data_IF_049882890312
#
_entry.id   IF_049882890312
#
_cell.length_a   1.000
_cell.length_b   1.000
_cell.length_c   1.000
_cell.angle_alpha   90.00
_cell.angle_beta   90.00
_cell.angle_gamma   90.00
#
_symmetry.space_group_name_H-M   'P 1'
#
loop_
_entity.id
_entity.type
_entity.pdbx_description
1 polymer ?
#
# COMPACT_ATOMS: atom_id res chain seq x y z
N UNK A 1 4.72 -26.25 -56.28
CA UNK A 1 5.98 -26.38 -54.87
C UNK A 1 7.38 -25.91 -55.29
N UNK A 2 7.26 -24.70 -54.52
CA UNK A 2 7.97 -24.58 -53.30
C UNK A 2 7.81 -23.53 -52.32
N UNK A 3 7.83 -24.25 -51.24
CA UNK A 3 8.37 -23.10 -50.04
C UNK A 3 7.47 -22.37 -49.05
N UNK A 4 6.44 -23.03 -48.30
CA UNK A 4 5.72 -21.98 -47.20
C UNK A 4 6.69 -21.31 -46.25
N UNK A 5 7.07 -20.14 -45.96
CA UNK A 5 7.94 -19.23 -44.82
C UNK A 5 7.28 -19.40 -43.29
N UNK A 6 8.25 -20.30 -43.13
CA UNK A 6 7.62 -20.32 -41.52
C UNK A 6 7.74 -19.45 -40.90
N UNK A 7 6.82 -18.59 -40.46
CA UNK A 7 7.28 -16.88 -39.86
C UNK A 7 6.88 -17.42 -38.14
N UNK A 8 8.52 -17.63 -37.27
CA UNK A 8 8.55 -17.24 -36.10
C UNK A 8 7.85 -16.97 -34.85
N UNK A 9 7.33 -18.38 -34.26
CA UNK A 9 6.30 -17.87 -32.81
C UNK A 9 7.39 -17.51 -31.69
N UNK A 10 7.53 -15.86 -31.71
CA UNK A 10 8.48 -15.49 -30.92
C UNK A 10 7.57 -15.49 -29.34
N UNK A 11 8.76 -16.42 -28.03
CA UNK A 11 8.00 -17.01 -27.19
C UNK A 11 7.39 -15.55 -26.30
N UNK A 12 6.82 -15.38 -25.54
CA UNK A 12 6.34 -15.04 -23.93
C UNK A 12 7.49 -14.96 -23.35
N UNK A 13 8.14 -14.07 -23.14
CA UNK A 13 9.43 -14.00 -21.91
C UNK A 13 8.21 -13.34 -20.58
N UNK A 14 8.08 -14.53 -20.30
CA UNK A 14 7.78 -14.00 -19.06
C UNK A 14 8.90 -13.48 -18.00
N UNK A 15 8.57 -12.48 -17.77
CA UNK A 15 9.46 -11.37 -16.72
C UNK A 15 9.69 -12.80 -15.05
N UNK A 16 11.32 -13.24 -15.16
CA UNK A 16 11.34 -14.07 -13.87
C UNK A 16 11.41 -13.16 -12.89
N UNK A 17 10.27 -13.51 -11.99
CA UNK A 17 10.63 -12.98 -10.58
C UNK A 17 11.84 -13.44 -9.96
N UNK A 18 13.24 -12.32 -9.92
CA UNK A 18 14.34 -12.21 -9.51
C UNK A 18 13.97 -13.35 -8.25
N UNK A 19 14.71 -14.52 -7.42
CA UNK A 19 14.84 -15.21 -6.15
C UNK A 19 14.81 -14.07 -5.14
N UNK A 20 14.27 -14.40 -3.98
CA UNK A 20 14.35 -13.40 -3.03
C UNK A 20 14.87 -14.03 -2.33
N UNK A 21 16.30 -13.53 -1.26
CA UNK A 21 16.92 -14.04 -0.55
C UNK A 21 16.24 -15.16 0.64
N UNK A 22 16.70 -16.19 1.27
CA UNK A 22 16.16 -16.93 2.41
C UNK A 22 16.00 -16.03 3.51
N UNK A 23 14.09 -16.27 3.85
CA UNK A 23 14.16 -15.49 4.86
C UNK A 23 15.21 -15.45 6.09
N UNK A 24 15.22 -14.83 7.08
CA UNK A 24 15.95 -14.69 8.52
C UNK A 24 15.37 -13.98 9.46
N UNK A 25 14.88 -15.65 10.54
CA UNK A 25 13.96 -15.31 11.55
C UNK A 25 14.26 -14.45 12.57
N UNK A 26 14.28 -14.05 13.67
CA UNK A 26 15.12 -13.88 15.17
C UNK A 26 15.73 -12.22 14.98
N UNK A 27 15.62 -12.17 13.78
CA UNK A 27 15.87 -10.25 13.17
C UNK A 27 15.04 -9.43 14.03
N UNK A 28 15.68 -8.42 15.22
CA UNK A 28 14.76 -7.55 16.06
C UNK A 28 13.98 -6.52 15.00
N UNK A 29 13.17 -5.81 15.70
CA UNK A 29 12.38 -5.16 14.29
C UNK A 29 12.89 -3.77 14.63
N UNK A 30 13.04 -3.15 12.95
CA UNK A 30 13.68 -2.21 13.39
C UNK A 30 13.33 -1.00 13.49
N UNK A 31 13.66 0.16 14.92
CA UNK A 31 13.18 0.97 15.42
C UNK A 31 13.31 2.46 15.03
N UNK A 32 14.63 2.30 13.65
CA UNK A 32 15.21 3.80 13.31
C UNK A 32 14.66 3.86 11.92
N UNK A 33 14.95 5.23 11.06
CA UNK A 33 14.47 5.09 9.53
C UNK A 33 15.97 4.09 9.11
N UNK A 34 16.96 4.94 9.49
CA UNK A 34 18.35 4.17 9.26
C UNK A 34 18.06 2.56 8.99
N UNK A 35 17.70 1.81 10.07
CA UNK A 35 17.16 0.38 9.80
C UNK A 35 16.12 0.19 9.04
N UNK A 36 15.10 0.96 9.14
CA UNK A 36 13.72 0.67 8.26
C UNK A 36 14.45 0.59 6.52
N UNK A 37 14.70 1.54 6.14
CA UNK A 37 15.40 1.97 4.88
C UNK A 37 16.21 0.61 4.52
N UNK A 38 17.18 -0.19 5.20
CA UNK A 38 17.43 -1.77 4.92
C UNK A 38 16.16 -2.52 3.78
N UNK A 39 14.91 -2.21 4.21
CA UNK A 39 14.15 -3.27 3.68
C UNK A 39 13.04 -2.50 2.69
N UNK A 40 13.88 -1.46 2.28
CA UNK A 40 13.24 -1.17 1.36
C UNK A 40 12.66 -1.51 0.08
N UNK A 41 11.24 -1.63 -0.46
CA UNK A 41 10.92 -2.31 -1.77
C UNK A 41 10.06 -0.67 -2.66
N UNK A 42 10.76 -0.95 -4.01
CA UNK A 42 9.79 -0.31 -4.69
C UNK A 42 8.37 -0.62 -4.80
N UNK A 43 7.20 0.55 -5.29
CA UNK A 43 6.03 0.50 -4.93
C UNK A 43 5.58 1.25 -6.11
N UNK A 44 4.21 0.79 -7.00
CA UNK A 44 3.57 1.37 -7.70
C UNK A 44 2.04 0.86 -7.80
N UNK A 45 1.17 2.11 -7.66
CA UNK A 45 -0.02 1.68 -7.31
C UNK A 45 -0.96 0.93 -8.51
N UNK A 46 -1.71 0.44 -8.75
CA UNK A 46 -1.98 -0.51 -9.80
C UNK A 46 -3.40 0.37 -10.11
N UNK A 47 -3.79 0.89 -11.37
CA UNK A 47 -4.96 1.59 -12.14
C UNK A 47 -5.88 0.65 -12.35
N UNK A 48 -5.99 -0.60 -12.27
CA UNK A 48 -6.96 -1.51 -12.33
C UNK A 48 -7.45 -1.76 -11.25
N UNK A 49 -6.97 -1.38 -10.12
CA UNK A 49 -7.68 -1.48 -8.25
C UNK A 49 -8.40 0.02 -8.22
N UNK A 50 -7.74 0.83 -8.43
CA UNK A 50 -8.27 2.08 -8.50
C UNK A 50 -9.64 2.51 -8.36
N UNK A 51 -10.34 2.99 -7.29
CA UNK A 51 -11.72 3.98 -7.89
C UNK A 51 -11.81 4.90 -8.22
N UNK A 52 -12.60 5.25 -8.95
CA UNK A 52 -12.86 6.03 -10.54
C UNK A 52 -12.80 6.92 -10.07
N UNK A 53 -13.01 7.85 -8.75
CA UNK A 53 -12.60 9.34 -8.22
C UNK A 53 -10.80 9.25 -8.41
N UNK A 54 -10.09 8.68 -8.14
CA UNK A 54 -9.05 8.96 -8.10
C UNK A 54 -8.02 8.73 -9.36
N UNK A 55 -7.31 9.59 -9.05
CA UNK A 55 -6.28 9.92 -10.12
C UNK A 55 -4.93 9.98 -10.44
N UNK A 56 -4.35 8.89 -10.75
CA UNK A 56 -2.96 8.23 -10.84
C UNK A 56 -2.42 8.67 -11.36
N UNK A 57 -0.99 9.52 -11.36
CA UNK A 57 -0.28 9.81 -11.98
C UNK A 57 1.33 9.51 -11.37
N UNK A 58 2.66 10.18 -11.71
CA UNK A 58 3.95 10.23 -11.82
C UNK A 58 4.38 8.71 -12.01
N UNK A 59 3.79 8.19 -13.39
CA UNK A 59 4.11 6.31 -13.19
C UNK A 59 3.76 5.36 -12.46
N UNK A 60 2.46 6.03 -11.36
CA UNK A 60 1.80 5.20 -10.31
C UNK A 60 2.65 5.44 -8.80
N UNK A 61 3.63 6.09 -8.61
CA UNK A 61 3.86 6.90 -8.08
C UNK A 61 2.84 7.52 -6.90
N UNK A 62 2.01 8.70 -7.39
CA UNK A 62 1.11 9.59 -6.86
C UNK A 62 -0.22 9.38 -7.27
N UNK A 63 -1.34 9.25 -6.33
CA UNK A 63 -2.47 9.02 -6.24
C UNK A 63 -3.05 10.57 -6.12
N UNK A 64 -4.48 11.29 -6.60
CA UNK A 64 -4.91 12.48 -5.86
C UNK A 64 -6.69 12.47 -6.21
N UNK A 65 -7.58 13.01 -5.14
CA UNK A 65 -8.53 12.85 -5.36
C UNK A 65 -9.28 14.21 -5.36
N UNK A 66 -8.93 14.91 -6.29
CA UNK A 66 -9.33 16.58 -6.74
C UNK A 66 -10.36 16.92 -7.04
N UNK A 67 -11.19 16.00 -7.88
CA UNK A 67 -12.66 16.29 -8.48
C UNK A 67 -13.20 14.92 -8.08
N UNK A 68 -14.80 15.41 -7.89
CA UNK A 68 -15.97 14.41 -7.61
C UNK A 68 -15.98 13.79 -9.18
N UNK A 69 -15.48 14.21 -10.53
CA UNK A 69 -15.67 13.99 -11.97
C UNK A 69 -14.91 12.68 -11.59
N UNK A 70 -15.60 11.99 -12.58
CA UNK A 70 -14.86 9.98 -12.10
C UNK A 70 -14.03 10.33 -13.67
N UNK A 71 -12.65 9.59 -13.48
CA UNK A 71 -11.72 9.30 -14.10
C UNK A 71 -12.25 8.85 -15.45
N UNK A 72 -11.67 8.94 -16.84
CA UNK A 72 -12.36 7.63 -17.81
C UNK A 72 -11.07 6.77 -17.44
N UNK A 73 -11.92 5.63 -16.93
CA UNK A 73 -11.80 4.39 -16.53
C UNK A 73 -12.62 2.97 -17.21
N UNK A 74 -11.66 2.19 -17.70
CA UNK A 74 -12.70 0.46 -18.06
C UNK A 74 -12.93 0.54 -16.64
N UNK A 75 -14.11 -0.02 -16.92
CA UNK A 75 -14.34 -0.86 -15.32
C UNK A 75 -14.03 -2.54 -15.26
N UNK A 76 -13.62 -2.63 -14.29
CA UNK A 76 -12.76 -3.86 -14.00
C UNK A 76 -13.45 -4.50 -13.20
N UNK A 77 -13.19 -6.24 -12.88
CA UNK A 77 -13.52 -6.94 -11.28
C UNK A 77 -12.92 -6.46 -10.19
N UNK A 78 -11.26 -6.25 -10.21
CA UNK A 78 -10.27 -5.49 -9.29
C UNK A 78 -10.56 -4.09 -8.82
N UNK A 79 -11.45 -3.26 -9.46
CA UNK A 79 -11.23 -2.05 -8.83
C UNK A 79 -12.73 -2.05 -7.63
N UNK A 80 -11.97 -0.99 -6.69
CA UNK A 80 -12.72 -0.54 -6.09
C UNK A 80 -14.18 0.07 -6.23
N UNK A 81 -15.32 0.06 -5.22
CA UNK A 81 -16.07 0.69 -5.97
C UNK A 81 -16.84 2.09 -5.17
N UNK A 82 -16.84 1.83 -4.01
CA UNK A 82 -17.40 2.48 -3.03
C UNK A 82 -15.82 3.39 -2.42
N UNK A 83 -15.22 2.89 -2.13
CA UNK A 83 -14.11 3.70 -1.25
C UNK A 83 -13.25 4.50 -1.95
N UNK A 84 -13.01 5.49 -2.50
CA UNK A 84 -11.33 5.88 -3.03
C UNK A 84 -10.27 5.19 -2.45
N UNK A 85 -10.78 4.21 -2.85
CA UNK A 85 -8.94 3.44 -2.75
C UNK A 85 -8.03 2.66 -3.66
N UNK A 86 -6.82 2.33 -3.96
CA UNK A 86 -5.89 1.68 -4.55
C UNK A 86 -5.47 1.09 -3.82
N UNK A 87 -4.65 0.12 -4.36
CA UNK A 87 -3.43 -0.96 -3.72
C UNK A 87 -2.80 -1.29 -4.96
N UNK A 88 -1.12 -1.18 -4.50
CA UNK A 88 -0.29 -1.44 -5.52
C UNK A 88 -0.14 -2.40 -6.22
N UNK A 89 0.55 -2.76 -7.10
CA UNK A 89 0.94 -3.77 -8.01
C UNK A 89 1.35 -5.59 -7.15
N UNK A 90 2.47 -5.02 -6.64
CA UNK A 90 3.21 -5.91 -6.03
C UNK A 90 2.66 -6.27 -4.20
N UNK A 91 2.77 -7.19 -3.90
CA UNK A 91 2.45 -7.51 -2.62
C UNK A 91 3.62 -8.17 -2.13
N UNK A 92 3.60 -8.42 -0.81
CA UNK A 92 4.52 -8.95 0.40
C UNK A 92 3.92 -10.65 0.48
N UNK A 93 5.04 -11.19 0.10
CA UNK A 93 4.15 -12.86 0.88
C UNK A 93 5.69 -13.44 1.24
N UNK A 94 6.03 -13.94 2.23
CA UNK A 94 7.02 -14.31 2.86
C UNK A 94 8.11 -13.50 2.84
N UNK A 95 8.25 -12.34 3.53
CA UNK A 95 9.33 -11.18 3.76
C UNK A 95 8.68 -9.82 4.26
N UNK A 96 10.09 -9.58 4.59
CA UNK A 96 9.95 -8.16 4.95
C UNK A 96 10.18 -6.87 3.66
N UNK A 97 9.11 -5.89 4.08
CA UNK A 97 9.31 -4.72 3.35
C UNK A 97 8.89 -3.35 4.01
N UNK A 98 9.88 -2.32 3.38
CA UNK A 98 9.60 -0.97 4.66
C UNK A 98 9.15 -0.06 3.04
N UNK A 99 8.49 0.75 3.03
CA UNK A 99 8.03 1.97 2.01
C UNK A 99 7.45 3.35 2.86
N UNK A 100 8.11 4.57 2.21
CA UNK A 100 7.36 5.64 3.14
C UNK A 100 6.18 6.59 1.95
N UNK A 101 5.26 6.90 2.53
CA UNK A 101 4.23 7.33 1.99
C UNK A 101 4.24 9.00 1.87
N UNK A 102 4.46 9.92 1.05
CA UNK A 102 4.12 11.59 1.54
C UNK A 102 2.64 11.72 1.22
N UNK A 103 2.23 12.56 2.14
CA UNK A 103 0.62 12.96 1.87
C UNK A 103 0.35 14.37 2.36
N UNK A 104 -1.38 15.06 1.72
CA UNK A 104 -1.75 16.15 2.14
C UNK A 104 -2.96 15.89 1.87
N UNK A 105 -3.56 16.52 2.65
CA UNK A 105 -4.42 16.35 3.39
C UNK A 105 -5.12 15.02 4.38
N UNK A 106 -6.51 13.87 3.72
CA UNK A 106 -7.37 13.19 4.52
C UNK A 106 -6.27 11.77 3.62
N UNK A 107 -6.06 11.04 4.74
CA UNK A 107 -5.30 9.96 4.01
C UNK A 107 -5.43 8.94 4.89
N UNK A 108 -5.70 7.76 3.89
CA UNK A 108 -5.68 6.06 5.48
C UNK A 108 -4.35 5.55 4.28
N UNK A 109 -3.33 5.21 5.16
CA UNK A 109 -2.28 4.23 4.18
C UNK A 109 -2.17 2.87 5.59
N UNK A 110 -2.31 1.84 4.74
CA UNK A 110 -2.51 0.59 5.50
C UNK A 110 -1.83 -0.61 4.22
N UNK A 111 -2.22 -1.95 4.49
CA UNK A 111 -1.81 -3.32 3.82
C UNK A 111 -3.20 -4.16 4.14
N UNK A 112 -3.50 -4.53 2.66
CA UNK A 112 -4.83 -5.91 2.79
C UNK A 112 -4.69 -6.74 2.25
N UNK A 113 -4.98 -8.37 2.42
CA UNK A 113 -4.59 -9.35 1.99
C UNK A 113 -5.40 -9.24 0.54
N UNK A 114 -4.34 -9.64 -0.30
CA UNK A 114 -4.82 -9.87 -1.72
C UNK A 114 -5.90 -10.23 -2.34
N UNK A 115 -7.22 -11.70 -1.37
CA UNK A 115 -8.04 -11.93 -1.31
C UNK A 115 -9.36 -11.46 -1.12
N UNK A 116 -8.29 -10.10 -0.52
CA UNK A 116 -10.03 -9.21 0.19
C UNK A 116 -10.83 -8.25 -1.19
N UNK A 117 -12.29 -8.83 -0.79
CA UNK A 117 -13.13 -8.38 -1.64
C UNK A 117 -13.11 -6.81 -1.38
N UNK A 118 -13.72 -5.83 -2.46
CA UNK A 118 -13.57 -4.86 -3.21
C UNK A 118 -14.84 -4.03 -3.37
N UNK A 119 -15.90 -4.51 -3.56
CA UNK A 119 -16.98 -4.21 -3.71
C UNK A 119 -18.04 -4.45 -2.46
N UNK A 120 -18.82 -3.28 -2.87
CA UNK A 120 -20.27 -3.43 -1.37
C UNK A 120 -20.54 -4.90 -1.48
N UNK A 121 -20.94 -5.80 -2.25
CA UNK A 121 -21.86 -6.94 -1.96
C UNK A 121 -20.56 -7.90 -1.29
N UNK A 122 -19.81 -7.74 -1.35
CA UNK A 122 -18.17 -8.02 -0.22
C UNK A 122 -18.51 -6.99 1.29
N UNK A 123 -19.01 -7.05 1.85
CA UNK A 123 -18.89 -6.24 2.80
C UNK A 123 -18.18 -4.90 2.90
N UNK A 124 -17.92 -4.18 3.76
CA UNK A 124 -17.11 -3.07 4.26
C UNK A 124 -15.78 -3.66 3.66
N UNK A 125 -15.14 -2.69 2.77
CA UNK A 125 -13.97 -2.85 1.89
C UNK A 125 -13.16 -1.45 2.04
N UNK A 126 -13.42 -0.92 2.91
CA UNK A 126 -12.47 0.41 3.43
C UNK A 126 -11.30 -0.72 4.23
N UNK A 127 -10.04 0.35 4.06
CA UNK A 127 -8.68 -0.07 4.83
C UNK A 127 -9.10 0.12 6.62
N UNK A 128 -9.08 -0.90 6.98
CA UNK A 128 -9.15 -0.84 8.07
C UNK A 128 -10.46 -1.38 8.76
N UNK A 129 -11.70 -1.54 8.12
CA UNK A 129 -13.13 -1.43 8.33
C UNK A 129 -13.35 -3.12 8.14
N UNK A 130 -12.40 -4.04 7.91
CA UNK A 130 -12.78 -5.36 8.02
C UNK A 130 -11.15 -6.39 8.74
N UNK A 131 -11.35 -7.09 9.29
CA UNK A 131 -10.67 -8.05 9.87
C UNK A 131 -9.33 -8.45 8.68
N UNK A 132 -9.24 -7.97 7.11
CA UNK A 132 -8.41 -8.15 6.39
C UNK A 132 -7.46 -7.39 5.96
N UNK A 133 -7.61 -5.84 6.35
CA UNK A 133 -7.04 -4.98 6.89
C UNK A 133 -6.25 -4.07 8.06
N UNK A 134 -5.26 -3.12 7.55
CA UNK A 134 -4.67 -2.61 8.97
C UNK A 134 -4.17 -1.58 8.11
N UNK A 135 -4.52 -0.39 9.32
CA UNK A 135 -4.06 0.95 8.58
C UNK A 135 -3.94 1.63 9.22
N UNK A 136 -3.42 2.96 9.14
CA UNK A 136 -3.11 4.03 10.01
C UNK A 136 -3.22 5.35 8.98
N UNK A 137 -3.81 6.16 9.33
CA UNK A 137 -3.83 7.73 8.31
C UNK A 137 -4.21 8.82 9.30
N UNK A 138 -4.01 10.03 8.37
CA UNK A 138 -4.74 11.10 9.29
C UNK A 138 -5.80 11.71 8.91
N UNK A 139 -6.61 12.03 10.43
CA UNK A 139 -8.13 12.49 10.45
C UNK A 139 -8.53 14.06 9.92
N UNK A 140 -7.06 14.22 10.34
CA UNK A 140 -7.69 15.84 9.92
C UNK A 140 -7.20 16.40 11.53
N UNK A 141 -7.51 15.85 12.78
CA UNK A 141 -6.74 16.74 14.02
C UNK A 141 -5.50 15.37 14.61
N UNK A 142 -6.12 14.44 14.29
CA UNK A 142 -5.05 13.58 15.16
C UNK A 142 -4.98 12.08 13.94
N UNK A 143 -3.96 10.99 14.50
CA UNK A 143 -3.77 10.21 14.01
C UNK A 143 -4.78 8.83 14.36
N UNK A 144 -5.36 8.17 13.35
CA UNK A 144 -6.05 7.00 13.90
C UNK A 144 -5.38 5.25 13.03
N UNK A 145 -5.45 4.47 14.45
CA UNK A 145 -5.40 3.37 13.55
C UNK A 145 -6.63 2.18 13.66
N UNK A 146 -6.90 1.94 12.27
CA UNK A 146 -7.90 1.24 11.66
C UNK A 146 -7.72 -0.47 11.72
N UNK A 147 -8.57 -1.10 12.07
CA UNK A 147 -8.72 -2.79 12.10
C UNK A 147 -9.74 -3.37 12.51
N UNK A 148 -10.57 -4.22 11.64
CA UNK A 148 -11.75 -4.81 11.68
C UNK A 148 -13.46 -3.94 12.33
N UNK A 149 -12.78 -2.85 11.78
CA UNK A 149 -13.98 -2.04 12.08
C UNK A 149 -13.74 -1.17 13.58
N UNK A 150 -12.53 -1.54 13.97
CA UNK A 150 -12.48 -0.87 15.46
C UNK A 150 -11.33 0.19 15.07
N UNK A 151 -11.15 1.30 16.06
CA UNK A 151 -10.30 2.06 15.74
C UNK A 151 -9.80 2.49 16.80
N UNK A 152 -8.08 3.06 16.65
CA UNK A 152 -7.63 3.55 18.21
C UNK A 152 -7.28 5.04 17.35
N UNK A 153 -7.22 6.07 18.78
CA UNK A 153 -7.03 7.80 18.05
C UNK A 153 -5.17 7.83 18.68
N UNK A 154 -4.45 8.56 17.64
CA UNK A 154 -3.35 8.66 18.69
C UNK A 154 -2.67 10.04 18.39
N UNK A 155 -2.76 10.63 19.80
CA UNK A 155 -2.31 11.62 19.35
C UNK A 155 -0.97 12.15 19.02
N UNK A 156 -0.61 13.31 18.55
CA UNK A 156 0.74 13.81 17.74
C UNK A 156 0.58 15.23 16.63
N UNK A 157 1.42 15.69 16.81
CA UNK A 157 1.51 17.10 15.55
C UNK A 157 1.37 16.28 13.91
N UNK A 158 1.02 17.29 13.34
CA UNK A 158 0.60 16.40 11.67
C UNK A 158 1.91 16.60 11.42
N UNK A 159 2.73 15.51 10.45
CA UNK A 159 3.47 15.51 9.93
C UNK A 159 3.00 15.32 8.32
N UNK A 160 3.68 14.71 7.56
CA UNK A 160 3.44 14.50 5.76
C UNK A 160 4.10 13.22 5.77
N UNK A 161 4.82 12.35 6.11
CA UNK A 161 4.92 11.29 5.57
C UNK A 161 4.95 9.87 6.60
N UNK A 162 4.33 9.02 5.86
CA UNK A 162 4.38 7.56 7.03
C UNK A 162 5.31 6.58 6.85
N UNK A 163 5.77 6.24 7.24
CA UNK A 163 6.67 5.06 6.94
C UNK A 163 5.77 3.74 7.38
N UNK A 164 5.78 2.54 6.49
CA UNK A 164 5.30 1.17 6.95
C UNK A 164 6.47 0.36 6.53
N UNK A 165 6.42 -0.42 8.04
CA UNK A 165 7.06 -1.38 7.77
C UNK A 165 6.51 -2.81 7.82
N UNK A 166 6.80 -3.99 7.35
CA UNK A 166 5.99 -5.56 7.12
C UNK A 166 6.89 -6.16 7.16
N UNK A 167 7.11 -7.14 8.47
CA UNK A 167 7.60 -8.56 8.40
C UNK A 167 6.37 -9.73 8.21
N UNK A 168 6.14 -9.92 7.11
CA UNK A 168 4.91 -10.96 6.93
C UNK A 168 5.04 -12.41 7.55
N UNK A 169 6.38 -13.29 7.67
CA UNK A 169 6.43 -13.92 8.69
C UNK A 169 6.64 -13.62 10.17
N UNK A 170 7.12 -13.02 10.55
CA UNK A 170 6.58 -12.75 12.20
C UNK A 170 5.44 -12.03 12.26
N UNK A 171 4.70 -11.83 11.66
CA UNK A 171 3.40 -11.23 11.77
C UNK A 171 3.28 -9.43 12.12
N UNK A 172 4.04 -8.89 11.91
CA UNK A 172 4.66 -7.53 11.81
C UNK A 172 3.87 -6.71 11.15
N UNK A 173 3.12 -5.71 11.42
CA UNK A 173 3.01 -4.52 10.29
C UNK A 173 2.81 -3.11 11.36
N UNK A 174 4.24 -2.17 11.15
CA UNK A 174 4.08 -1.08 12.03
C UNK A 174 4.08 0.37 11.03
N UNK A 175 3.82 1.12 11.56
CA UNK A 175 3.45 2.67 11.18
C UNK A 175 4.42 3.92 12.02
N UNK A 176 5.05 4.46 11.26
CA UNK A 176 5.82 5.73 12.00
C UNK A 176 5.33 6.66 10.73
N UNK A 177 5.59 8.10 12.10
CA UNK A 177 5.68 8.77 11.50
C UNK A 177 6.99 9.25 11.16
N UNK A 178 7.34 10.05 10.14
CA UNK A 178 8.49 10.86 10.11
C UNK A 178 8.75 12.68 10.04
N UNK A 179 9.04 12.57 10.82
CA UNK A 179 9.44 14.11 11.47
C UNK A 179 10.65 14.66 11.24
N UNK A 180 11.17 16.08 10.96
CA UNK A 180 12.22 16.79 11.27
C UNK A 180 13.10 16.15 10.02
N UNK A 181 14.21 16.79 10.08
CA UNK A 181 15.76 16.76 9.23
C UNK A 181 16.71 15.80 10.34
N UNK A 182 17.54 14.77 9.95
CA UNK A 182 17.17 14.00 8.74
C UNK A 182 16.09 12.84 8.54
N UNK A 183 14.55 12.92 9.10
CA UNK A 183 13.56 12.27 8.88
C UNK A 183 13.86 11.11 10.53
N UNK A 184 13.09 11.68 11.70
CA UNK A 184 13.04 10.52 12.60
C UNK A 184 12.01 9.59 12.54
N UNK A 185 12.05 8.63 12.34
CA UNK A 185 11.14 7.95 12.71
C UNK A 185 10.26 7.57 14.36
N UNK A 186 8.98 7.92 14.45
CA UNK A 186 8.24 7.79 15.62
C UNK A 186 7.02 6.72 15.40
N UNK A 187 7.18 5.90 15.99
CA UNK A 187 5.85 4.86 15.85
C UNK A 187 4.67 5.39 16.34
N UNK A 188 3.95 5.36 15.18
CA UNK A 188 2.58 5.63 15.46
C UNK A 188 1.69 4.23 16.02
N UNK A 189 1.47 3.19 15.27
CA UNK A 189 1.28 2.24 15.62
C UNK A 189 1.55 0.76 15.01
N UNK A 190 1.63 -0.56 15.99
CA UNK A 190 2.10 -1.35 15.12
C UNK A 190 1.25 -2.56 15.90
N UNK A 191 0.74 -3.42 14.51
CA UNK A 191 0.02 -4.65 14.70
C UNK A 191 0.45 -6.12 14.84
N UNK A 192 0.33 -6.61 15.88
CA UNK A 192 0.83 -8.19 15.91
C UNK A 192 0.07 -9.30 15.72
N UNK A 193 0.28 -9.77 14.25
CA UNK A 193 -1.45 -11.01 13.99
C UNK A 193 -0.43 -12.08 12.88
N UNK A 194 -1.07 -13.58 13.17
CA UNK A 194 -0.47 -14.23 11.86
C UNK A 194 -1.16 -14.17 10.59
N UNK A 195 -0.26 -13.29 9.77
CA UNK A 195 -0.53 -13.11 8.49
C UNK A 195 -0.87 -14.70 7.40
N UNK A 196 -2.38 -14.75 6.82
CA UNK A 196 -2.64 -16.05 6.05
C UNK A 196 -2.26 -15.71 4.46
N UNK A 197 -2.21 -14.85 3.98
CA UNK A 197 -2.13 -14.48 2.83
C UNK A 197 -0.84 -12.80 2.14
N UNK A 198 -0.80 -12.90 1.23
CA UNK A 198 -0.21 -11.74 0.49
C UNK A 198 -0.76 -10.48 0.71
N UNK A 199 0.20 -9.78 1.30
CA UNK A 199 -0.24 -8.30 2.02
C UNK A 199 -0.09 -7.54 0.60
N UNK A 200 -1.11 -6.61 0.33
CA UNK A 200 -0.79 -5.33 -0.47
C UNK A 200 -0.84 -4.12 -0.08
N UNK A 201 0.17 -3.09 -0.60
CA UNK A 201 0.17 -2.09 0.35
C UNK A 201 -1.09 -1.00 -0.27
N UNK A 202 -1.56 -0.28 0.17
CA UNK A 202 -2.82 0.41 -0.20
C UNK A 202 -2.81 1.70 0.09
N UNK A 203 -3.73 2.19 -0.63
CA UNK A 203 -3.77 4.08 0.17
C UNK A 203 -5.93 4.26 0.00
N UNK A 204 -5.92 5.38 0.93
CA UNK A 204 -7.29 5.66 0.63
C UNK A 204 -7.03 6.78 0.99
N UNK A 205 -7.80 7.77 0.08
CA UNK A 205 -7.45 9.02 -0.50
C UNK A 205 -8.80 9.94 -0.05
N UNK A 206 -8.97 10.84 0.42
CA UNK A 206 -10.06 11.97 0.94
C UNK A 206 -10.57 12.93 -0.09
N UNK A 207 -11.07 13.40 0.11
CA UNK A 207 -11.65 14.93 -0.68
C UNK A 207 -10.28 16.13 -0.80
N UNK A 208 -9.66 16.51 -1.53
CA UNK A 208 -8.74 17.30 -1.87
C UNK A 208 -7.52 17.18 -1.16
N UNK A 209 -7.49 15.94 -1.20
CA UNK A 209 -6.43 15.32 -0.81
C UNK A 209 -5.14 14.64 -1.85
N UNK A 210 -4.28 14.29 -1.40
CA UNK A 210 -3.08 13.51 -2.25
C UNK A 210 -2.22 12.71 -1.71
N UNK A 211 -1.50 11.60 -2.04
CA UNK A 211 -0.15 10.84 -1.61
C UNK A 211 0.70 10.52 -2.30
N UNK A 212 1.25 10.49 -2.42
CA UNK A 212 3.17 10.12 -3.44
C UNK A 212 3.67 8.96 -2.43
N UNK A 213 3.84 7.92 -2.96
CA UNK A 213 4.92 6.50 -2.92
C UNK A 213 6.45 7.42 -3.00
N UNK A 214 6.98 7.77 -1.98
CA UNK A 214 8.93 8.04 -1.96
C UNK A 214 9.45 7.11 -3.02
N UNK A 215 10.70 7.34 -3.49
CA UNK A 215 11.20 7.10 -3.54
C UNK A 215 12.37 6.66 -3.16
N UNK A 216 13.49 5.59 -3.04
CA UNK A 216 14.75 5.41 -2.02
C UNK A 216 15.32 6.77 -2.48
N UNK A 217 15.78 7.29 -1.06
CA UNK A 217 16.81 7.92 -0.72
C UNK A 217 17.91 8.19 0.13
#
# INVERSE_FOLDING_TARGET
MPELKNSGRKGSKAEARAEQPPYEADIPEPTTRAELIKYWIPLSLDDRTAQKLLWISEGGAKVSRMSEQPCPVLDRPERYEHAPQVVCKDGLLGRRGYWEVEYEGWVVIGVVYASSGRKAKDGACGLGENEASWAVGWGGSHYQAWHAGDSVEIHGNRGNTIGVYVDQPAGVVAFYLLEGEPREARLLHRYKTCFTDELLPGVWVGQKSSCRIRKKD
#
